data_IF_150733310192
#
_entry.id   IF_150733310192
#
_cell.length_a   1.000
_cell.length_b   1.000
_cell.length_c   1.000
_cell.angle_alpha   90.00
_cell.angle_beta   90.00
_cell.angle_gamma   90.00
#
_symmetry.space_group_name_H-M   'P 1'
#
loop_
_entity.id
_entity.type
_entity.pdbx_description
1 polymer ?
#
# COMPACT_ATOMS: atom_id res chain seq x y z
N UNK A 1 7.51 -11.08 3.55
CA UNK A 1 5.98 -10.82 3.89
C UNK A 1 5.72 -11.29 2.57
N UNK A 2 4.71 -12.46 2.96
CA UNK A 2 3.92 -12.76 1.46
C UNK A 2 2.93 -12.02 0.77
N UNK A 3 2.53 -12.02 -0.35
CA UNK A 3 2.01 -11.02 -0.39
C UNK A 3 0.18 -10.90 -0.31
N UNK A 4 0.12 -11.89 -0.05
CA UNK A 4 -1.50 -13.03 0.03
C UNK A 4 -2.63 -12.29 0.74
N UNK A 5 -1.86 -11.41 1.42
CA UNK A 5 -2.69 -10.22 2.13
C UNK A 5 -3.64 -9.39 1.46
N UNK A 6 -2.90 -8.75 0.01
CA UNK A 6 -3.58 -8.03 -0.91
C UNK A 6 -4.75 -8.77 -1.76
N UNK A 7 -4.51 -10.30 -1.75
CA UNK A 7 -6.21 -11.08 -2.26
C UNK A 7 -6.98 -11.17 -1.09
N UNK A 8 -7.45 -10.88 -0.34
CA UNK A 8 -7.33 -10.85 1.28
C UNK A 8 -9.02 -10.17 1.01
N UNK A 9 -9.88 -10.26 0.59
CA UNK A 9 -11.06 -9.40 0.52
C UNK A 9 -11.78 -9.03 1.40
N UNK A 10 -11.21 -9.62 2.84
CA UNK A 10 -11.85 -8.67 4.12
C UNK A 10 -10.75 -8.03 4.67
N UNK A 11 -11.10 -6.11 4.29
CA UNK A 11 -10.13 -5.41 4.81
C UNK A 11 -9.93 -4.69 6.03
N UNK A 12 -10.69 -5.75 6.66
CA UNK A 12 -10.88 -5.59 8.44
C UNK A 12 -9.86 -6.72 8.76
N UNK A 13 -9.38 -7.82 8.21
CA UNK A 13 -8.39 -9.27 8.50
C UNK A 13 -7.16 -8.40 8.97
N UNK A 14 -6.61 -9.23 10.13
CA UNK A 14 -5.70 -8.75 10.55
C UNK A 14 -4.74 -9.61 9.66
N UNK A 15 -4.57 -10.10 8.65
CA UNK A 15 -3.51 -10.38 7.66
C UNK A 15 -3.28 -9.34 6.67
N UNK A 16 -4.50 -8.19 6.65
CA UNK A 16 -4.78 -7.01 5.47
C UNK A 16 -3.95 -5.98 6.12
N UNK A 17 -4.81 -5.75 7.02
CA UNK A 17 -3.99 -4.49 8.25
C UNK A 17 -2.50 -4.85 8.57
N UNK A 18 -1.94 -5.65 8.74
CA UNK A 18 -0.36 -6.12 9.06
C UNK A 18 0.22 -5.69 7.73
N UNK A 19 -0.17 -6.12 6.90
CA UNK A 19 0.11 -5.81 5.18
C UNK A 19 0.74 -4.74 4.69
N UNK A 20 -0.42 -3.87 5.24
CA UNK A 20 -0.98 -2.28 5.10
C UNK A 20 0.19 -1.88 5.65
N UNK A 21 0.76 -1.87 7.08
CA UNK A 21 1.85 -1.53 7.91
C UNK A 21 2.90 -2.10 7.33
N UNK A 22 3.43 -2.81 7.09
CA UNK A 22 4.70 -3.33 6.28
C UNK A 22 4.69 -2.90 5.21
N UNK A 23 3.85 -2.69 4.42
CA UNK A 23 3.76 -2.11 2.86
C UNK A 23 4.24 -0.23 3.57
N UNK A 24 3.55 0.28 4.17
CA UNK A 24 3.82 2.09 4.67
C UNK A 24 5.25 1.87 5.32
N UNK A 25 5.79 1.02 6.31
CA UNK A 25 7.06 0.50 7.01
C UNK A 25 8.22 0.68 5.68
N UNK A 26 7.59 -0.39 4.44
CA UNK A 26 8.89 -0.60 3.50
C UNK A 26 8.83 0.81 3.00
N UNK A 27 8.09 1.49 2.42
CA UNK A 27 8.01 2.71 1.93
C UNK A 27 8.26 3.98 2.55
N UNK A 28 8.63 4.16 3.74
CA UNK A 28 9.25 5.35 4.74
C UNK A 28 10.67 4.55 4.67
N UNK A 29 10.89 3.43 4.61
CA UNK A 29 12.43 3.19 4.40
C UNK A 29 13.42 3.35 3.52
N UNK A 30 12.95 2.66 1.96
CA UNK A 30 13.04 3.39 0.96
C UNK A 30 12.89 4.40 0.01
N UNK A 31 11.83 5.08 0.82
CA UNK A 31 12.10 6.70 -0.11
C UNK A 31 12.16 7.59 1.39
N UNK A 32 13.24 7.56 1.62
CA UNK A 32 13.50 9.01 3.28
C UNK A 32 13.42 9.97 2.53
N UNK A 33 12.58 11.11 3.72
CA UNK A 33 12.59 12.48 3.39
C UNK A 33 11.44 12.68 2.09
N UNK A 34 10.64 11.48 2.11
CA UNK A 34 9.60 11.94 0.87
C UNK A 34 8.28 11.83 2.09
N UNK A 35 7.48 12.74 1.71
CA UNK A 35 5.66 13.04 2.30
C UNK A 35 4.75 12.57 1.51
N UNK A 36 5.14 12.32 -0.05
CA UNK A 36 4.05 11.79 -0.79
C UNK A 36 4.71 10.62 -1.52
N UNK A 37 3.83 9.00 -1.62
CA UNK A 37 4.27 8.26 -2.49
C UNK A 37 3.18 8.21 -3.52
N UNK A 38 3.25 7.28 -4.58
CA UNK A 38 1.96 6.58 -5.40
C UNK A 38 1.77 5.87 -4.78
N UNK A 39 0.18 5.90 -4.84
CA UNK A 39 -1.11 5.17 -4.05
C UNK A 39 -1.46 4.16 -4.61
N UNK A 40 -0.91 2.94 -3.89
CA UNK A 40 -1.36 1.83 -4.79
C UNK A 40 -2.66 1.02 -4.74
N UNK A 41 -4.01 1.82 -3.99
CA UNK A 41 -5.27 1.37 -4.10
C UNK A 41 -5.89 1.39 -5.38
N UNK A 42 -7.10 0.68 -5.10
CA UNK A 42 -7.54 0.14 -6.70
C UNK A 42 -8.19 1.55 -7.31
N UNK A 43 -8.70 2.23 -6.42
CA UNK A 43 -8.96 3.77 -6.76
C UNK A 43 -7.89 4.72 -7.79
N UNK A 44 -6.98 4.92 -6.99
CA UNK A 44 -5.83 5.60 -7.38
C UNK A 44 -5.24 4.75 -8.45
N UNK A 45 -4.81 3.59 -8.82
CA UNK A 45 -3.94 2.73 -9.46
C UNK A 45 -2.60 3.47 -9.49
N UNK A 46 -1.94 3.41 -8.76
CA UNK A 46 -0.90 3.98 -9.04
C UNK A 46 -0.42 5.19 -9.55
N UNK A 47 -1.45 6.04 -10.07
CA UNK A 47 -1.10 7.48 -10.38
C UNK A 47 -0.94 8.98 -9.91
N UNK A 48 -1.84 8.81 -8.76
CA UNK A 48 -1.95 9.52 -7.53
C UNK A 48 -0.46 9.84 -6.63
N UNK A 49 -0.32 10.86 -6.41
CA UNK A 49 0.54 11.23 -5.66
C UNK A 49 -0.08 11.16 -4.13
N UNK A 50 0.24 10.75 -2.58
CA UNK A 50 -0.72 11.02 -1.51
C UNK A 50 0.28 11.17 -0.62
N UNK A 51 -0.04 11.39 0.55
CA UNK A 51 1.17 11.63 1.76
C UNK A 51 0.93 9.95 2.12
N UNK A 52 1.92 9.67 3.04
CA UNK A 52 2.01 7.76 3.29
C UNK A 52 0.72 7.56 4.34
N UNK A 53 0.38 8.58 5.32
CA UNK A 53 -0.79 8.45 6.08
C UNK A 53 -2.24 8.75 5.35
N UNK A 54 -2.60 9.13 3.88
CA UNK A 54 -3.83 9.04 3.13
C UNK A 54 -3.58 7.73 1.99
N UNK A 55 -2.26 7.21 2.31
CA UNK A 55 -2.38 5.50 1.19
C UNK A 55 -2.87 4.73 2.12
N UNK A 56 -2.24 4.56 3.63
CA UNK A 56 -2.78 3.74 4.48
C UNK A 56 -4.45 3.81 4.84
N UNK A 57 -5.03 4.92 4.81
CA UNK A 57 -6.33 5.33 4.84
C UNK A 57 -7.44 4.72 3.04
N UNK A 58 -6.54 4.76 1.92
CA UNK A 58 -6.78 4.44 0.78
C UNK A 58 -6.97 2.75 0.62
N UNK A 59 -5.54 2.53 1.54
CA UNK A 59 -5.78 0.45 1.16
C UNK A 59 -6.84 0.22 2.16
N UNK A 60 -6.91 0.56 3.48
CA UNK A 60 -8.23 0.41 4.11
C UNK A 60 -9.68 0.48 3.24
N UNK A 61 -9.71 1.60 2.45
CA UNK A 61 -11.07 2.06 2.18
C UNK A 61 -11.36 1.29 0.72
N UNK A 62 -10.11 1.67 0.02
CA UNK A 62 -10.51 1.11 -1.64
C UNK A 62 -9.90 -0.59 -2.05
N UNK A 63 -8.95 -1.11 -0.58
CA UNK A 63 -7.87 -1.98 -0.81
C UNK A 63 -6.78 -1.71 -1.92
N UNK A 64 -5.71 -2.35 -1.54
CA UNK A 64 -5.26 -2.32 -3.55
C UNK A 64 -4.63 -3.12 -4.10
N UNK A 65 -4.46 -2.83 -5.34
CA UNK A 65 -4.66 -3.29 -6.41
C UNK A 65 -4.09 -4.97 -6.85
N UNK A 66 -4.37 -5.77 -6.93
CA UNK A 66 -3.92 -7.37 -6.65
C UNK A 66 -2.41 -7.43 -7.93
N UNK A 67 -2.48 -6.52 -9.07
CA UNK A 67 -1.47 -7.09 -9.53
C UNK A 67 -0.28 -6.01 -9.18
N UNK A 68 -0.63 -5.54 -8.12
CA UNK A 68 1.14 -4.52 -7.22
C UNK A 68 1.74 -5.90 -6.84
N UNK A 69 2.07 -6.95 -7.56
CA UNK A 69 2.65 -8.02 -6.76
C UNK A 69 4.75 -7.80 -6.34
N UNK A 70 4.79 -6.30 -7.61
CA UNK A 70 6.23 -6.23 -7.48
C UNK A 70 6.87 -4.83 -6.94
N UNK A 71 6.90 -4.92 -5.87
CA UNK A 71 7.38 -3.26 -5.22
C UNK A 71 8.62 -2.96 -6.15
N UNK A 72 8.78 -3.31 -7.29
CA UNK A 72 10.22 -3.07 -7.72
C UNK A 72 10.24 -2.04 -8.33
N UNK A 73 9.27 -1.17 -8.70
CA UNK A 73 8.89 0.56 -9.33
C UNK A 73 9.10 1.07 -8.42
N UNK A 74 9.14 1.27 -6.98
CA UNK A 74 9.58 2.87 -6.51
C UNK A 74 10.93 1.46 -5.81
N UNK A 75 12.50 1.98 -5.83
CA UNK A 75 13.59 2.10 -5.18
C UNK A 75 13.53 2.50 -3.81
#
# INVERSE_FOLDING_TARGET
MSRRWIQNPNRCADEYLDGIEDFIAFARRHNPGATRIRCPCRRCNNTLWETIENVGFHLVRNGMIETYSIWNLHG
#
